data_IF_507052081752
#
_entry.id   IF_507052081752
#
_cell.length_a   1.000
_cell.length_b   1.000
_cell.length_c   1.000
_cell.angle_alpha   90.00
_cell.angle_beta   90.00
_cell.angle_gamma   90.00
#
_symmetry.space_group_name_H-M   'P 1'
#
loop_
_entity.id
_entity.type
_entity.pdbx_description
1 polymer ?
#
# COMPACT_ATOMS: atom_id res chain seq x y z
N UNK A 1 -19.27 -10.67 35.13
CA UNK A 1 -19.71 -9.88 34.56
C UNK A 1 -19.03 -8.58 34.28
N UNK A 2 -18.14 -8.34 33.29
CA UNK A 2 -16.90 -7.20 32.82
C UNK A 2 -17.91 -6.42 32.46
N UNK A 3 -17.91 -5.03 33.18
CA UNK A 3 -18.57 -4.05 32.31
C UNK A 3 -17.76 -3.97 30.84
N UNK A 4 -18.71 -4.03 29.39
CA UNK A 4 -18.15 -3.58 28.56
C UNK A 4 -17.55 -2.40 28.37
N UNK A 5 -16.74 -1.66 28.47
CA UNK A 5 -16.36 -0.28 28.73
C UNK A 5 -16.26 -0.01 27.26
N UNK A 6 -17.22 0.96 27.27
CA UNK A 6 -17.27 1.51 25.74
C UNK A 6 -16.26 2.33 25.34
N UNK A 7 -16.10 1.95 23.85
CA UNK A 7 -15.03 2.66 23.15
C UNK A 7 -14.61 4.38 23.80
N UNK A 8 -13.55 4.50 23.67
CA UNK A 8 -13.25 5.94 23.82
C UNK A 8 -13.16 6.92 22.42
N UNK A 9 -14.88 6.80 21.97
CA UNK A 9 -15.31 7.35 20.57
C UNK A 9 -15.13 8.76 21.32
N UNK A 10 -14.87 9.41 19.96
CA UNK A 10 -15.15 11.31 20.19
C UNK A 10 -15.30 11.58 18.79
N UNK A 11 -16.80 12.27 18.72
CA UNK A 11 -17.14 12.61 17.44
C UNK A 11 -17.02 14.20 17.34
N UNK A 12 -15.98 14.55 16.13
CA UNK A 12 -16.17 16.28 16.12
C UNK A 12 -17.01 16.58 14.97
N UNK A 13 -17.84 17.27 15.11
CA UNK A 13 -18.20 18.35 13.83
C UNK A 13 -17.69 19.11 12.90
N UNK A 14 -17.55 18.82 11.76
CA UNK A 14 -17.05 19.38 10.65
C UNK A 14 -17.94 19.79 9.99
N UNK A 15 -16.99 21.17 9.14
CA UNK A 15 -16.87 21.41 7.75
C UNK A 15 -16.53 21.28 6.90
N UNK A 16 -17.44 20.15 5.88
CA UNK A 16 -16.70 19.62 4.77
C UNK A 16 -16.77 20.42 3.55
N UNK A 17 -17.18 21.39 3.44
CA UNK A 17 -17.63 22.33 2.19
C UNK A 17 -16.20 22.78 1.34
N UNK A 18 -16.37 22.20 0.34
CA UNK A 18 -15.54 22.38 -0.67
C UNK A 18 -14.30 23.27 -0.92
N UNK A 19 -12.90 22.57 -0.83
CA UNK A 19 -11.51 23.56 -0.84
C UNK A 19 -11.52 24.37 -2.41
N UNK A 20 -11.03 25.45 -2.22
CA UNK A 20 -10.50 26.18 -3.36
C UNK A 20 -9.81 25.34 -3.96
N UNK A 21 -8.80 24.73 -3.53
CA UNK A 21 -7.89 23.81 -3.94
C UNK A 21 -7.68 22.70 -3.87
N UNK A 22 -7.49 22.09 -4.36
CA UNK A 22 -7.05 20.37 -4.08
C UNK A 22 -6.09 19.64 -4.62
N UNK A 23 -5.13 18.74 -4.12
CA UNK A 23 -4.24 18.42 -4.46
C UNK A 23 -4.10 16.34 -4.42
N UNK A 24 -3.91 16.07 -5.31
CA UNK A 24 -3.95 14.36 -5.56
C UNK A 24 -2.85 13.50 -6.17
N UNK A 25 -1.78 12.76 -5.67
CA UNK A 25 -0.69 12.53 -6.50
C UNK A 25 -1.32 10.84 -6.59
N UNK A 26 -1.07 10.07 -7.39
CA UNK A 26 -1.35 8.57 -7.53
C UNK A 26 0.16 8.27 -8.32
N UNK A 27 0.66 6.80 -7.22
CA UNK A 27 1.71 6.61 -8.29
C UNK A 27 1.04 4.95 -8.50
N UNK A 28 0.61 5.07 -9.62
CA UNK A 28 0.89 3.67 -10.26
C UNK A 28 1.51 2.39 -10.17
N UNK A 29 0.68 1.23 -10.36
CA UNK A 29 1.53 -0.48 -10.40
C UNK A 29 2.66 -0.36 -10.19
N UNK A 30 3.69 0.13 -11.52
CA UNK A 30 4.26 -0.06 -12.06
C UNK A 30 5.56 1.06 -11.39
N UNK A 31 5.27 2.15 -10.51
CA UNK A 31 6.02 2.83 -10.15
C UNK A 31 6.75 2.67 -9.10
N UNK A 32 8.38 2.01 -8.89
CA UNK A 32 8.96 2.01 -8.12
C UNK A 32 8.59 1.84 -6.40
N UNK A 33 8.54 2.73 -5.72
CA UNK A 33 7.38 3.01 -4.53
C UNK A 33 6.66 1.91 -4.51
N UNK A 34 5.14 1.86 -5.33
CA UNK A 34 4.14 1.28 -4.91
C UNK A 34 4.89 -0.40 -5.83
N UNK A 35 5.33 -0.67 -6.44
CA UNK A 35 6.24 -2.22 -6.47
C UNK A 35 6.64 -2.74 -4.84
N UNK A 36 6.93 -1.99 -4.57
CA UNK A 36 8.37 -2.04 -2.86
C UNK A 36 7.20 -2.38 -1.90
N UNK A 37 5.63 -1.31 -1.91
CA UNK A 37 4.75 -1.85 -1.19
C UNK A 37 4.07 -3.15 -1.32
N UNK A 38 3.87 -3.06 -2.74
CA UNK A 38 3.62 -4.44 -2.85
C UNK A 38 4.03 -5.86 -3.08
N UNK A 39 5.11 -5.36 -2.67
CA UNK A 39 6.30 -6.66 -2.83
C UNK A 39 6.03 -6.70 -1.31
N UNK A 40 6.29 -5.67 -0.13
CA UNK A 40 6.65 -6.00 0.72
C UNK A 40 4.82 -6.95 1.60
N UNK A 41 3.66 -5.89 0.58
CA UNK A 41 2.87 -6.72 1.45
C UNK A 41 2.71 -8.56 1.28
N UNK A 42 2.66 -8.71 -0.35
CA UNK A 42 2.76 -9.61 -1.02
C UNK A 42 3.62 -10.90 0.24
N UNK A 43 4.77 -10.60 0.45
CA UNK A 43 5.82 -11.26 0.75
C UNK A 43 5.49 -11.20 2.75
N UNK A 44 4.67 -10.48 3.26
CA UNK A 44 4.22 -10.49 4.62
C UNK A 44 3.08 -11.50 4.45
N UNK A 45 2.07 -11.61 3.33
CA UNK A 45 0.87 -12.27 2.96
C UNK A 45 1.19 -13.93 3.08
N UNK A 46 2.34 -13.91 1.52
CA UNK A 46 3.10 -15.45 1.77
C UNK A 46 3.49 -15.98 2.68
N UNK A 47 4.15 -15.16 3.46
CA UNK A 47 5.20 -15.61 5.14
C UNK A 47 4.26 -16.16 5.94
N UNK A 48 2.81 -15.26 6.07
CA UNK A 48 1.80 -15.57 6.92
C UNK A 48 1.54 -17.03 6.86
N UNK A 49 0.87 -16.94 5.39
CA UNK A 49 0.11 -18.20 5.10
C UNK A 49 1.01 -19.34 5.66
N UNK A 50 2.53 -19.17 4.98
CA UNK A 50 3.48 -20.29 4.76
C UNK A 50 3.65 -21.01 6.61
N UNK A 51 3.41 -19.56 7.12
CA UNK A 51 3.65 -20.48 8.48
C UNK A 51 2.34 -20.55 9.41
N UNK A 52 1.22 -20.22 9.20
CA UNK A 52 -0.07 -20.12 9.84
C UNK A 52 -0.33 -22.13 9.02
N UNK A 53 0.05 -22.29 7.87
CA UNK A 53 -0.46 -23.79 7.57
C UNK A 53 0.76 -24.72 7.54
N UNK A 54 1.80 -24.67 8.29
CA UNK A 54 3.23 -25.84 9.23
C UNK A 54 3.38 -25.48 10.28
N UNK A 55 2.80 -24.46 10.92
CA UNK A 55 2.95 -24.06 12.55
C UNK A 55 1.32 -23.91 12.87
N UNK A 56 0.59 -23.65 12.41
CA UNK A 56 -0.86 -23.65 12.59
C UNK A 56 -0.70 -22.35 13.70
N UNK A 57 -0.09 -20.99 12.92
CA UNK A 57 0.07 -19.38 13.97
C UNK A 57 1.03 -18.73 12.47
N UNK A 58 0.10 -17.66 12.83
CA UNK A 58 1.36 -17.06 11.92
C UNK A 58 2.29 -16.52 12.69
N UNK A 59 3.75 -16.44 12.60
CA UNK A 59 4.79 -16.20 13.04
C UNK A 59 5.57 -14.58 12.95
N UNK A 60 6.40 -14.16 14.30
CA UNK A 60 6.57 -12.43 14.51
C UNK A 60 6.97 -12.15 12.39
N UNK A 61 6.85 -11.14 11.86
CA UNK A 61 7.83 -10.91 11.22
C UNK A 61 7.40 -9.28 10.79
N UNK A 62 8.26 -8.71 10.03
CA UNK A 62 8.20 -7.57 9.40
C UNK A 62 8.81 -7.42 8.19
N UNK A 63 7.96 -6.94 7.17
CA UNK A 63 8.60 -7.04 5.75
C UNK A 63 8.48 -5.29 5.43
N UNK A 64 8.22 -4.22 6.22
CA UNK A 64 7.75 -3.43 6.16
C UNK A 64 9.75 -2.34 5.41
N UNK A 65 10.10 -2.78 5.41
CA UNK A 65 11.53 -1.95 4.93
C UNK A 65 12.51 -2.58 3.64
N UNK A 66 11.52 -3.35 2.98
CA UNK A 66 11.88 -3.56 1.81
C UNK A 66 12.02 -2.50 0.87
N UNK A 67 12.78 -2.60 -0.28
CA UNK A 67 13.11 -1.57 -1.07
C UNK A 67 13.28 -2.17 -2.42
N UNK A 68 13.23 -1.67 -3.87
CA UNK A 68 13.65 -1.62 -5.10
C UNK A 68 14.88 -0.49 -5.42
N UNK A 69 16.18 -1.16 -5.64
CA UNK A 69 16.98 0.03 -6.35
C UNK A 69 17.23 -0.47 -8.13
N UNK A 70 17.34 0.77 -8.76
CA UNK A 70 17.27 0.89 -9.89
C UNK A 70 18.21 -0.18 -11.03
N UNK A 71 17.77 -1.05 -11.87
CA UNK A 71 18.75 -1.39 -12.76
C UNK A 71 19.71 -0.13 -13.58
N UNK A 72 20.06 -0.68 -14.55
CA UNK A 72 20.06 0.08 -15.98
C UNK A 72 19.64 -0.47 -17.01
N UNK A 73 19.28 0.04 -18.25
CA UNK A 73 18.36 -0.34 -19.43
C UNK A 73 19.53 0.32 -20.30
N UNK A 74 19.12 -0.30 -21.94
CA UNK A 74 19.32 0.46 -22.67
C UNK A 74 17.89 0.55 -23.63
N UNK A 75 17.74 1.79 -24.77
CA UNK A 75 16.31 1.54 -25.23
C UNK A 75 16.31 2.30 -26.64
N UNK A 76 16.13 2.26 -27.37
CA UNK A 76 15.95 2.54 -28.69
C UNK A 76 14.30 2.09 -29.45
N UNK A 77 13.83 2.51 -30.42
CA UNK A 77 12.71 2.09 -30.89
C UNK A 77 12.69 0.96 -31.57
N UNK A 78 11.86 -0.10 -31.62
CA UNK A 78 12.25 -1.41 -31.71
C UNK A 78 12.42 -2.08 -30.49
N UNK A 79 13.59 -1.71 -29.76
CA UNK A 79 14.60 -2.46 -28.71
C UNK A 79 14.34 -2.11 -27.32
N UNK A 80 14.20 -2.93 -26.58
CA UNK A 80 14.86 -2.37 -24.59
C UNK A 80 14.98 -3.54 -24.06
N UNK A 81 16.18 -3.50 -23.41
CA UNK A 81 16.63 -4.52 -22.44
C UNK A 81 17.35 -4.07 -21.38
N UNK A 82 17.19 -4.97 -20.08
CA UNK A 82 18.22 -4.32 -19.15
C UNK A 82 19.98 -4.88 -19.31
N UNK A 83 20.39 -3.97 -18.74
CA UNK A 83 22.08 -4.04 -19.32
C UNK A 83 22.32 -4.04 -17.45
N UNK A 84 21.53 -3.79 -16.27
CA UNK A 84 22.15 -4.47 -15.25
C UNK A 84 20.82 -4.80 -14.15
N UNK A 85 20.74 -5.62 -13.81
CA UNK A 85 19.94 -6.04 -12.88
C UNK A 85 18.90 -5.38 -12.03
N UNK A 86 18.07 -5.22 -11.73
CA UNK A 86 17.24 -4.50 -10.20
C UNK A 86 17.57 -5.00 -9.09
N UNK A 87 17.99 -4.48 -8.04
CA UNK A 87 18.28 -4.80 -6.90
C UNK A 87 17.24 -4.87 -5.81
N UNK A 88 16.81 -5.83 -5.20
CA UNK A 88 15.79 -5.90 -4.09
C UNK A 88 16.42 -6.02 -2.84
N UNK A 89 16.19 -5.37 -2.30
CA UNK A 89 16.06 -5.21 -0.67
C UNK A 89 15.62 -5.90 0.19
N UNK A 90 15.80 -6.86 0.46
CA UNK A 90 15.05 -7.78 1.96
C UNK A 90 15.64 -7.24 3.03
N UNK A 91 15.46 -6.09 3.82
CA UNK A 91 15.15 -5.91 4.91
C UNK A 91 13.96 -6.00 5.87
N UNK A 92 14.36 -5.97 7.01
CA UNK A 92 13.55 -6.31 8.22
C UNK A 92 13.32 -7.18 9.26
N UNK A 93 12.26 -8.34 9.79
CA UNK A 93 12.86 -9.21 10.85
C UNK A 93 11.24 -10.23 10.59
N UNK A 94 12.32 -11.23 10.96
CA UNK A 94 11.11 -12.74 10.66
C UNK A 94 11.67 -14.09 11.71
N UNK A 95 10.63 -14.46 11.98
CA UNK A 95 11.07 -15.70 13.02
C UNK A 95 11.91 -16.28 11.89
N UNK A 96 12.93 -16.83 12.28
CA UNK A 96 14.14 -18.09 11.70
C UNK A 96 13.87 -19.50 12.02
N UNK A 97 13.22 -19.87 13.15
CA UNK A 97 12.78 -21.32 13.92
C UNK A 97 11.31 -20.99 14.56
N UNK A 98 10.93 -22.42 14.27
CA UNK A 98 9.69 -22.66 15.57
C UNK A 98 9.94 -24.27 16.41
N UNK A 99 9.68 -24.28 17.30
CA UNK A 99 10.24 -25.31 17.76
C UNK A 99 12.04 -25.77 17.18
N UNK A 100 11.73 -27.29 17.10
CA UNK A 100 13.08 -27.72 16.32
C UNK A 100 13.28 -27.52 15.29
N UNK A 101 12.22 -26.99 14.38
CA UNK A 101 12.07 -26.33 13.08
C UNK A 101 12.84 -25.16 12.30
N UNK A 102 14.15 -25.12 11.56
CA UNK A 102 14.40 -23.78 10.97
C UNK A 102 13.61 -23.48 9.35
N UNK A 103 13.81 -22.21 9.71
CA UNK A 103 12.82 -21.73 8.68
C UNK A 103 13.71 -21.14 7.42
N UNK A 104 14.34 -21.42 5.95
CA UNK A 104 14.86 -20.48 5.21
C UNK A 104 14.02 -19.54 4.85
N UNK A 105 13.84 -18.75 5.59
CA UNK A 105 13.76 -17.46 5.47
C UNK A 105 14.30 -16.71 3.98
N UNK A 106 15.58 -16.48 3.77
CA UNK A 106 16.22 -16.08 2.85
C UNK A 106 15.64 -16.38 0.95
N UNK A 107 15.94 -17.97 1.17
CA UNK A 107 15.28 -19.26 0.05
C UNK A 107 13.93 -18.63 -0.24
N UNK A 108 13.00 -18.48 0.81
CA UNK A 108 11.38 -18.49 0.79
C UNK A 108 11.25 -16.56 0.36
N UNK A 109 11.68 -15.63 0.69
CA UNK A 109 11.52 -14.49 0.48
C UNK A 109 12.55 -14.41 -1.06
N UNK A 110 13.40 -14.68 -1.28
CA UNK A 110 14.02 -15.02 -2.80
C UNK A 110 12.74 -15.26 -3.57
N UNK A 111 12.31 -16.80 -3.71
CA UNK A 111 11.63 -17.22 -4.99
C UNK A 111 9.76 -16.68 -4.44
N UNK A 112 9.69 -16.05 -3.66
CA UNK A 112 8.48 -15.01 -3.62
C UNK A 112 8.65 -13.85 -4.22
N UNK A 113 9.35 -13.25 -4.01
CA UNK A 113 10.38 -11.68 -4.84
C UNK A 113 10.29 -12.30 -6.39
N UNK A 114 10.80 -13.43 -6.66
CA UNK A 114 10.79 -13.32 -8.33
C UNK A 114 9.24 -13.57 -8.71
N UNK A 115 8.50 -14.75 -8.08
CA UNK A 115 7.19 -15.01 -8.54
C UNK A 115 6.67 -13.24 -8.47
N UNK A 116 6.77 -12.71 -7.63
CA UNK A 116 5.65 -11.43 -7.28
C UNK A 116 6.49 -10.27 -8.82
N UNK A 117 7.56 -10.10 -8.83
CA UNK A 117 8.09 -9.40 -9.87
C UNK A 117 8.02 -9.47 -11.14
N UNK A 118 8.05 -10.55 -11.58
CA UNK A 118 7.67 -11.58 -12.66
C UNK A 118 6.18 -11.28 -12.97
N UNK A 119 5.40 -11.15 -12.53
CA UNK A 119 4.44 -10.85 -12.39
C UNK A 119 3.95 -9.30 -12.71
N UNK A 120 4.53 -8.47 -12.26
CA UNK A 120 4.56 -6.99 -12.42
C UNK A 120 4.81 -6.34 -13.81
N UNK A 121 5.93 -7.14 -14.02
CA UNK A 121 7.16 -6.29 -14.74
C UNK A 121 7.75 -7.56 -15.72
N UNK A 122 7.86 -7.45 -17.46
CA UNK A 122 8.26 -8.13 -18.29
C UNK A 122 9.68 -8.48 -17.89
N UNK A 123 9.90 -9.03 -16.69
CA UNK A 123 11.34 -9.38 -16.44
C UNK A 123 11.12 -10.86 -16.63
N UNK A 124 12.88 -11.24 -17.11
CA UNK A 124 13.84 -12.48 -16.53
C UNK A 124 13.82 -12.51 -15.25
N UNK A 125 13.35 -13.12 -13.89
CA UNK A 125 13.37 -13.29 -12.18
C UNK A 125 14.81 -14.23 -12.39
N UNK A 126 15.71 -14.86 -12.92
CA UNK A 126 16.24 -15.19 -12.97
C UNK A 126 18.12 -14.47 -13.08
N UNK A 127 17.54 -13.78 -14.00
CA UNK A 127 19.03 -13.06 -14.52
C UNK A 127 18.85 -11.41 -14.25
N UNK A 128 17.73 -10.58 -14.08
CA UNK A 128 17.75 -9.53 -14.37
C UNK A 128 17.20 -9.31 -12.69
N UNK A 129 17.61 -9.27 -11.67
CA UNK A 129 17.19 -9.78 -10.00
C UNK A 129 18.54 -9.96 -9.57
N UNK A 130 18.95 -8.96 -8.09
CA UNK A 130 20.05 -9.55 -7.76
C UNK A 130 19.62 -9.18 -5.87
N UNK A 131 19.76 -10.01 -5.23
CA UNK A 131 18.68 -9.82 -3.74
C UNK A 131 19.96 -9.90 -3.02
N UNK A 132 19.47 -8.52 -1.89
CA UNK A 132 20.55 -8.20 -0.89
C UNK A 132 19.30 -7.96 0.92
N UNK A 133 20.58 -9.13 1.55
CA UNK A 133 19.48 -9.46 2.85
C UNK A 133 19.95 -8.58 4.03
N UNK A 134 19.18 -7.86 4.48
CA UNK A 134 19.76 -7.82 5.79
C UNK A 134 18.11 -7.46 7.13
N UNK A 135 18.08 -8.84 7.22
CA UNK A 135 17.45 -9.54 7.97
C UNK A 135 17.73 -9.77 9.54
N UNK A 136 16.63 -9.63 10.65
CA UNK A 136 17.06 -9.70 11.86
C UNK A 136 15.96 -10.33 13.00
N UNK A 137 15.95 -11.07 14.05
CA UNK A 137 15.68 -12.24 14.52
C UNK A 137 15.84 -11.24 15.95
N UNK A 138 16.39 -10.22 16.19
CA UNK A 138 16.27 -9.29 17.36
C UNK A 138 15.07 -8.96 17.99
N UNK A 139 14.77 -9.10 19.09
CA UNK A 139 13.59 -8.99 20.07
C UNK A 139 14.07 -7.06 20.42
N UNK A 140 12.93 -6.14 20.20
CA UNK A 140 12.71 -4.95 20.32
C UNK A 140 11.74 -5.04 21.55
N UNK A 141 11.40 -3.91 22.97
CA UNK A 141 12.75 -3.39 23.36
C UNK A 141 13.65 -4.65 24.09
N UNK A 142 14.88 -4.41 24.24
CA UNK A 142 15.93 -4.74 24.34
C UNK A 142 15.73 -5.71 25.97
N UNK A 143 16.28 -6.91 25.35
CA UNK A 143 16.10 -8.44 26.60
C UNK A 143 16.59 -7.95 28.06
N UNK A 144 15.52 -8.13 28.97
CA UNK A 144 16.11 -7.71 30.68
C UNK A 144 16.24 -9.31 31.60
N UNK A 145 17.57 -9.74 31.46
CA UNK A 145 17.64 -10.74 32.48
C UNK A 145 17.58 -10.47 33.74
N UNK A 146 15.98 -10.32 34.11
CA UNK A 146 15.48 -10.72 35.47
C UNK A 146 15.51 -11.65 35.86
N UNK A 147 16.44 -12.51 37.00
CA UNK A 147 16.93 -14.20 36.89
C UNK A 147 15.62 -15.03 37.86
N UNK A 148 15.14 -14.05 38.02
CA UNK A 148 13.95 -14.24 39.42
C UNK A 148 12.52 -14.58 38.74
N UNK A 149 12.39 -14.50 37.18
CA UNK A 149 11.24 -14.89 36.78
C UNK A 149 11.37 -15.13 34.86
N UNK A 150 12.46 -15.72 34.59
CA UNK A 150 12.68 -16.33 33.31
C UNK A 150 12.32 -17.60 32.90
N UNK A 151 11.45 -18.40 33.65
CA UNK A 151 10.24 -19.20 33.02
C UNK A 151 8.73 -18.64 31.78
N UNK A 152 8.66 -17.04 32.57
CA UNK A 152 7.25 -16.36 32.18
C UNK A 152 7.19 -15.25 30.98
N UNK A 153 8.75 -14.98 30.13
CA UNK A 153 8.90 -14.17 29.28
C UNK A 153 8.36 -14.39 27.79
N UNK A 154 7.47 -14.62 27.73
CA UNK A 154 7.22 -15.16 26.41
C UNK A 154 8.02 -14.32 24.97
N UNK A 155 8.16 -12.95 25.07
CA UNK A 155 8.70 -12.00 24.45
C UNK A 155 10.24 -12.29 24.26
N UNK A 156 10.66 -13.23 24.95
CA UNK A 156 12.45 -14.02 25.05
C UNK A 156 12.38 -14.79 23.58
N UNK A 157 11.16 -15.70 23.11
CA UNK A 157 11.12 -16.40 22.41
C UNK A 157 10.48 -15.91 21.38
N UNK A 158 9.91 -15.00 20.85
CA UNK A 158 9.01 -14.33 19.97
C UNK A 158 9.28 -14.87 18.34
N UNK A 159 11.00 -14.57 18.24
CA UNK A 159 11.20 -14.87 16.63
C UNK A 159 11.74 -15.96 16.83
N UNK A 160 12.19 -17.01 17.78
CA UNK A 160 12.26 -18.40 17.87
C UNK A 160 10.98 -19.22 18.58
N UNK A 161 10.18 -19.31 18.29
CA UNK A 161 8.76 -19.66 19.61
C UNK A 161 9.28 -21.59 19.60
N UNK A 162 9.54 -21.71 20.86
CA UNK A 162 9.84 -23.32 21.21
C UNK A 162 8.21 -24.13 20.86
N UNK A 163 7.16 -23.72 21.18
CA UNK A 163 5.74 -23.83 20.52
C UNK A 163 4.82 -22.69 20.65
N UNK A 164 3.75 -22.99 20.70
CA UNK A 164 2.60 -21.71 20.10
C UNK A 164 2.15 -21.46 21.65
N UNK A 165 2.69 -22.10 22.86
CA UNK A 165 2.09 -21.27 24.10
C UNK A 165 3.48 -19.94 23.98
N UNK A 166 4.03 -19.93 23.29
CA UNK A 166 5.28 -18.48 22.90
C UNK A 166 5.16 -17.58 21.84
N UNK A 167 4.10 -18.02 21.69
CA UNK A 167 2.78 -16.74 20.76
C UNK A 167 2.21 -16.38 21.15
N UNK A 168 1.70 -15.14 22.46
CA UNK A 168 1.02 -14.39 23.31
C UNK A 168 -0.30 -13.81 22.14
N UNK A 169 -0.17 -13.78 20.74
CA UNK A 169 -1.00 -13.35 19.86
C UNK A 169 -2.20 -14.02 19.57
N UNK A 170 -1.87 -15.63 20.50
CA UNK A 170 -2.93 -16.47 20.63
C UNK A 170 -4.36 -16.36 21.14
N UNK A 171 -3.58 -15.99 22.31
CA UNK A 171 -3.96 -15.76 23.35
C UNK A 171 -5.02 -14.33 23.97
N UNK A 172 -4.22 -13.17 23.39
CA UNK A 172 -4.60 -11.74 23.62
C UNK A 172 -4.12 -10.86 22.50
N UNK A 173 -5.22 -10.22 21.84
CA UNK A 173 -3.91 -9.57 20.50
C UNK A 173 -4.35 -8.08 21.33
N UNK A 174 -2.71 -7.19 21.45
CA UNK A 174 -2.33 -6.59 22.03
C UNK A 174 -1.81 -5.57 20.77
N UNK A 175 -2.00 -4.13 20.85
CA UNK A 175 -1.18 -3.74 19.75
C UNK A 175 0.43 -3.32 20.06
N UNK A 176 1.28 -3.88 19.47
CA UNK A 176 2.73 -4.01 19.69
C UNK A 176 3.61 -2.23 19.47
N UNK A 177 2.40 -1.08 18.96
CA UNK A 177 2.94 0.13 19.12
C UNK A 177 2.13 1.13 19.80
N UNK A 178 2.50 2.66 19.68
CA UNK A 178 1.55 3.45 20.00
C UNK A 178 1.70 4.37 18.78
N UNK A 179 1.02 4.10 17.42
CA UNK A 179 0.78 4.64 16.64
C UNK A 179 -1.00 4.97 16.26
N UNK A 180 -1.04 5.87 14.88
CA UNK A 180 -2.47 6.10 14.25
C UNK A 180 -2.93 5.61 13.02
N UNK A 181 -3.99 4.91 12.78
CA UNK A 181 -4.47 4.89 11.59
C UNK A 181 -5.32 5.42 11.23
N UNK A 182 -5.85 5.82 10.05
CA UNK A 182 -6.35 7.13 9.31
C UNK A 182 -7.45 6.71 8.11
N UNK A 183 -8.80 6.76 7.78
CA UNK A 183 -10.38 6.64 6.68
C UNK A 183 -10.40 7.81 6.52
N UNK A 184 -11.12 7.63 5.13
CA UNK A 184 -11.90 8.84 4.78
C UNK A 184 -12.91 8.53 3.73
N UNK A 185 -14.20 9.01 3.99
CA UNK A 185 -14.93 8.17 2.78
C UNK A 185 -16.21 9.75 2.73
N UNK A 186 -16.43 9.71 1.19
CA UNK A 186 -16.42 9.30 0.15
C UNK A 186 -14.95 10.16 -0.58
N UNK A 187 -14.30 9.58 -1.51
CA UNK A 187 -13.28 9.93 -2.38
C UNK A 187 -13.86 11.31 -2.68
N UNK A 188 -13.29 12.39 -2.93
CA UNK A 188 -13.76 13.65 -3.81
C UNK A 188 -13.72 13.17 -5.20
N UNK A 189 -13.96 14.07 -5.95
CA UNK A 189 -14.25 14.33 -7.47
C UNK A 189 -12.98 13.78 -7.67
N UNK A 190 -12.23 14.49 -7.72
CA UNK A 190 -10.65 14.52 -8.05
C UNK A 190 -9.99 13.04 -7.92
N UNK A 191 -9.88 12.63 -6.36
CA UNK A 191 -9.44 11.61 -5.79
C UNK A 191 -9.99 10.23 -7.03
N UNK A 192 -11.33 10.25 -7.40
CA UNK A 192 -12.31 9.36 -7.92
C UNK A 192 -11.27 9.25 -9.52
N UNK A 193 -11.19 10.65 -10.19
CA UNK A 193 -10.84 10.03 -11.51
C UNK A 193 -9.37 10.72 -11.55
N UNK A 194 -8.37 10.45 -10.72
CA UNK A 194 -6.99 10.22 -10.69
C UNK A 194 -6.82 8.05 -10.52
N UNK A 195 -7.87 8.09 -9.34
CA UNK A 195 -7.88 6.29 -9.42
C UNK A 195 -8.21 5.45 -10.14
N UNK A 196 -8.97 6.59 -11.18
CA UNK A 196 -9.65 5.48 -12.45
C UNK A 196 -8.90 5.35 -13.96
N UNK A 197 -8.35 6.71 -13.69
CA UNK A 197 -7.19 7.02 -14.62
C UNK A 197 -6.53 5.39 -15.02
N UNK A 198 -5.63 5.41 -13.86
CA UNK A 198 -4.41 4.74 -13.27
C UNK A 198 -5.60 3.56 -13.29
N UNK A 199 -6.18 2.83 -12.78
CA UNK A 199 -6.99 1.81 -13.00
C UNK A 199 -6.59 1.20 -14.59
N UNK A 200 -7.78 2.02 -15.40
CA UNK A 200 -8.28 1.99 -16.60
C UNK A 200 -6.72 1.69 -17.31
N UNK A 201 -5.94 2.41 -17.48
CA UNK A 201 -4.81 2.36 -18.69
C UNK A 201 -3.78 1.38 -17.64
N UNK A 202 -3.80 0.80 -16.70
CA UNK A 202 -3.08 -0.20 -16.07
C UNK A 202 -4.15 -1.72 -15.78
N UNK A 203 -5.09 -1.59 -16.37
CA UNK A 203 -5.63 -2.10 -16.58
C UNK A 203 -5.77 -4.42 -17.46
N UNK A 204 -5.79 -5.25 -16.89
CA UNK A 204 -5.13 -5.90 -18.08
C UNK A 204 -5.56 -6.09 -19.28
N UNK A 205 -6.96 -5.67 -19.74
CA UNK A 205 -7.75 -5.20 -20.90
C UNK A 205 -7.13 -4.23 -21.97
N UNK A 206 -6.69 -3.37 -20.93
CA UNK A 206 -5.82 -1.99 -21.77
C UNK A 206 -4.53 -2.17 -21.97
N UNK A 207 -3.89 -3.22 -21.57
CA UNK A 207 -2.72 -3.39 -21.84
C UNK A 207 -2.55 -4.35 -22.68
N UNK A 208 -3.40 -5.32 -22.87
CA UNK A 208 -3.40 -6.47 -23.64
C UNK A 208 -3.93 -5.82 -25.43
N UNK A 209 -4.79 -5.09 -25.48
CA UNK A 209 -4.88 -4.16 -26.43
C UNK A 209 -3.65 -3.45 -27.14
N UNK A 210 -2.74 -2.43 -26.03
CA UNK A 210 -2.11 -1.59 -25.73
C UNK A 210 -0.78 -1.97 -24.85
N UNK A 211 0.18 -2.78 -25.64
CA UNK A 211 1.33 -3.47 -25.46
C UNK A 211 2.29 -2.71 -25.01
N UNK A 212 2.19 -1.47 -25.90
CA UNK A 212 2.81 -0.08 -25.95
C UNK A 212 2.96 0.59 -24.91
N UNK A 213 2.37 0.46 -23.61
CA UNK A 213 1.90 1.22 -22.25
C UNK A 213 2.31 0.64 -21.00
N UNK A 214 3.50 0.98 -20.53
CA UNK A 214 4.36 0.82 -19.34
C UNK A 214 3.30 1.34 -18.20
N UNK A 215 3.74 -0.09 -17.07
CA UNK A 215 2.83 0.13 -15.83
C UNK A 215 3.22 1.11 -14.87
N UNK A 216 4.25 1.87 -15.00
CA UNK A 216 4.73 3.13 -14.15
C UNK A 216 4.11 4.54 -14.29
N UNK A 217 2.78 4.68 -14.21
CA UNK A 217 1.93 5.64 -14.88
C UNK A 217 1.93 6.39 -12.73
N UNK A 218 2.63 7.38 -13.46
CA UNK A 218 2.76 8.80 -12.26
C UNK A 218 1.56 9.56 -12.91
N UNK A 219 0.58 10.32 -11.58
CA UNK A 219 -0.12 11.31 -11.98
C UNK A 219 -0.54 12.19 -10.70
N UNK A 220 -0.42 13.30 -10.80
CA UNK A 220 -0.16 14.32 -10.25
C UNK A 220 -2.06 15.60 -10.42
N UNK A 221 -2.52 15.69 -9.22
CA UNK A 221 -4.07 16.16 -10.14
C UNK A 221 -4.19 17.90 -9.04
N UNK A 222 -4.72 18.50 -9.99
CA UNK A 222 -4.75 20.04 -9.19
C UNK A 222 -5.98 20.39 -9.55
N UNK A 223 -6.84 20.24 -8.35
CA UNK A 223 -8.59 21.35 -8.65
C UNK A 223 -8.51 22.40 -7.92
N UNK A 224 -8.52 23.83 -8.96
CA UNK A 224 -8.77 25.07 -8.75
C UNK A 224 -10.05 25.31 -8.78
N UNK A 225 -11.41 25.66 -8.21
CA UNK A 225 -12.75 25.60 -7.92
C UNK A 225 -13.29 24.41 -9.24
N UNK A 226 -13.78 24.78 -10.05
CA UNK A 226 -14.05 23.98 -11.14
C UNK A 226 -13.32 23.30 -12.45
N UNK A 227 -12.20 24.10 -12.05
CA UNK A 227 -10.76 23.63 -13.05
C UNK A 227 -9.84 22.78 -12.81
N UNK A 228 -9.85 21.01 -13.68
CA UNK A 228 -9.26 20.07 -13.06
C UNK A 228 -7.73 20.24 -13.89
N UNK A 229 -6.40 19.89 -13.47
CA UNK A 229 -5.98 19.93 -13.89
C UNK A 229 -5.06 18.42 -13.62
N UNK A 230 -4.50 17.83 -14.76
CA UNK A 230 -3.25 16.19 -14.56
C UNK A 230 -2.37 16.74 -15.12
N UNK A 231 -1.31 16.53 -14.47
CA UNK A 231 0.61 16.20 -14.73
C UNK A 231 0.64 14.43 -14.53
N UNK A 232 0.28 13.73 -15.73
CA UNK A 232 1.42 12.40 -15.60
C UNK A 232 2.80 12.19 -16.44
N UNK A 233 2.63 10.81 -16.00
CA UNK A 233 4.19 10.19 -16.78
C UNK A 233 3.46 8.71 -17.60
N UNK A 234 3.56 9.01 -18.48
CA UNK A 234 3.08 7.32 -18.98
C UNK A 234 4.06 7.08 -19.73
N UNK A 235 4.89 5.45 -19.45
CA UNK A 235 6.06 5.00 -19.97
C UNK A 235 5.50 4.09 -21.30
N UNK A 236 6.36 4.28 -22.28
CA UNK A 236 6.19 3.28 -23.42
C UNK A 236 6.88 2.13 -23.54
N UNK A 237 6.98 0.85 -23.67
CA UNK A 237 7.45 -0.44 -23.91
C UNK A 237 8.36 0.09 -24.92
N UNK A 238 9.96 0.48 -25.17
CA UNK A 238 10.65 0.41 -26.52
C UNK A 238 10.53 -0.17 -27.53
N UNK A 239 10.31 -1.58 -26.77
CA UNK A 239 10.20 -2.77 -27.89
C UNK A 239 9.05 -2.78 -28.76
N UNK A 240 8.03 -2.32 -28.32
CA UNK A 240 6.58 -2.06 -28.36
C UNK A 240 6.43 -1.03 -29.82
N UNK A 241 7.65 0.24 -29.79
CA UNK A 241 7.23 1.69 -29.94
C UNK A 241 8.07 1.28 -31.56
N UNK A 242 7.80 1.55 -32.55
CA UNK A 242 8.84 1.67 -33.89
C UNK A 242 9.77 2.75 -34.66
N UNK A 243 9.00 3.82 -33.62
CA UNK A 243 9.45 5.32 -34.36
C UNK A 243 9.10 6.10 -33.79
N UNK A 244 9.30 7.23 -33.67
CA UNK A 244 8.35 8.78 -33.10
C UNK A 244 7.42 9.38 -32.96
N UNK A 245 6.68 8.74 -34.31
CA UNK A 245 5.36 8.91 -34.88
C UNK A 245 4.11 7.50 -34.16
N UNK A 246 4.56 6.64 -34.24
CA UNK A 246 4.12 5.39 -33.14
C UNK A 246 4.10 5.89 -31.73
N UNK A 247 4.91 6.82 -30.87
CA UNK A 247 5.25 7.15 -29.62
C UNK A 247 4.05 8.44 -29.73
N UNK A 248 4.39 9.31 -30.47
CA UNK A 248 3.32 10.04 -30.04
C UNK A 248 2.05 9.48 -30.43
N UNK A 249 1.42 8.78 -31.17
CA UNK A 249 -0.03 8.22 -31.56
C UNK A 249 -0.19 7.38 -30.43
N UNK A 250 0.57 6.54 -29.45
CA UNK A 250 0.56 6.37 -28.22
C UNK A 250 0.00 7.12 -27.23
N UNK A 251 0.70 8.25 -27.02
CA UNK A 251 0.04 9.28 -25.97
C UNK A 251 -1.09 10.40 -26.77
N UNK A 252 -1.25 9.97 -27.78
CA UNK A 252 -2.76 10.32 -28.55
C UNK A 252 -4.10 9.38 -27.87
N UNK A 253 -4.04 8.64 -27.89
CA UNK A 253 -4.85 7.53 -27.87
C UNK A 253 -4.75 7.60 -26.18
N UNK A 254 -4.15 7.61 -26.05
CA UNK A 254 -3.98 7.58 -23.97
C UNK A 254 -4.92 8.77 -23.93
N UNK A 255 -4.49 10.24 -24.53
CA UNK A 255 -5.09 11.14 -23.88
C UNK A 255 -6.91 11.30 -24.32
N UNK A 256 -7.29 10.55 -26.04
CA UNK A 256 -8.46 10.27 -25.64
C UNK A 256 -9.19 9.29 -25.27
N UNK A 257 -8.83 8.41 -24.79
CA UNK A 257 -9.21 7.69 -22.74
C UNK A 257 -9.27 8.34 -21.56
N UNK A 258 -8.66 9.35 -21.41
CA UNK A 258 -8.37 10.25 -20.19
C UNK A 258 -9.53 11.26 -20.18
N UNK A 259 -9.40 11.86 -21.70
CA UNK A 259 -10.77 12.85 -21.90
C UNK A 259 -12.15 12.28 -21.90
N UNK A 260 -11.86 11.02 -22.77
CA UNK A 260 -13.53 10.76 -22.07
C UNK A 260 -13.84 10.46 -20.80
N UNK A 261 -12.99 10.01 -19.85
CA UNK A 261 -13.24 9.48 -18.07
C UNK A 261 -13.53 11.07 -17.79
N UNK A 262 -12.94 11.77 -18.33
CA UNK A 262 -13.05 13.28 -17.71
C UNK A 262 -15.49 13.67 -18.35
N UNK A 263 -14.92 13.65 -19.20
CA UNK A 263 -16.75 13.72 -19.75
C UNK A 263 -17.36 12.67 -19.12
N UNK A 264 -17.41 11.72 -18.91
CA UNK A 264 -18.11 10.23 -18.14
C UNK A 264 -18.37 11.48 -16.76
N UNK A 265 -17.25 12.32 -16.17
CA UNK A 265 -17.28 12.31 -14.93
C UNK A 265 -18.12 13.67 -14.71
N UNK A 266 -18.52 14.05 -16.23
CA UNK A 266 -19.00 15.80 -15.83
C UNK A 266 -17.92 16.74 -15.69
N UNK A 267 -17.02 16.62 -16.36
CA UNK A 267 -15.65 17.86 -15.93
C UNK A 267 -15.56 18.28 -17.70
N UNK A 268 -16.02 19.12 -17.81
CA UNK A 268 -15.53 19.82 -19.08
C UNK A 268 -14.27 20.83 -19.12
N UNK A 269 -14.14 21.64 -18.11
CA UNK A 269 -12.93 22.59 -17.84
C UNK A 269 -11.63 21.39 -17.28
N UNK A 270 -11.08 21.04 -18.15
CA UNK A 270 -9.73 20.30 -17.63
C UNK A 270 -8.46 20.63 -18.73
N UNK A 271 -7.43 20.50 -17.86
CA UNK A 271 -5.76 20.81 -18.83
C UNK A 271 -5.41 19.05 -18.49
N UNK A 272 -4.69 18.66 -19.02
CA UNK A 272 -3.84 17.22 -19.63
C UNK A 272 -2.95 16.95 -20.25
N UNK A 273 -1.92 17.41 -19.02
CA UNK A 273 -0.28 16.97 -19.63
C UNK A 273 0.40 15.47 -19.19
N UNK A 274 1.03 15.50 -20.55
CA UNK A 274 1.16 14.07 -20.15
C UNK A 274 2.89 13.89 -21.22
N UNK A 275 3.89 13.44 -19.88
CA UNK A 275 5.41 13.36 -20.45
C UNK A 275 5.88 14.70 -20.26
N UNK A 276 6.06 15.46 -19.66
CA UNK A 276 6.25 16.93 -19.90
C UNK A 276 7.83 17.25 -20.02
N UNK A 277 8.46 16.24 -19.49
CA UNK A 277 10.15 16.26 -19.75
C UNK A 277 10.13 15.84 -21.38
N UNK A 278 9.46 15.13 -22.09
CA UNK A 278 9.48 14.63 -23.63
C UNK A 278 10.23 16.19 -24.78
N UNK A 279 10.79 15.58 -24.99
CA UNK A 279 11.79 16.71 -26.11
C UNK A 279 11.81 15.83 -27.55
N UNK A 280 10.96 16.12 -28.38
CA UNK A 280 10.85 15.30 -29.50
C UNK A 280 12.39 15.36 -30.78
N UNK A 281 12.69 16.64 -30.78
CA UNK A 281 14.24 17.29 -31.46
C UNK A 281 15.11 16.52 -30.73
N UNK A 282 15.32 16.38 -29.58
CA UNK A 282 16.50 15.78 -29.04
C UNK A 282 16.56 14.71 -28.90
N UNK A 283 15.19 13.74 -29.38
CA UNK A 283 14.69 12.50 -28.97
C UNK A 283 14.61 12.19 -27.39
N UNK A 284 14.57 13.22 -26.66
CA UNK A 284 14.79 12.62 -24.92
C UNK A 284 13.22 12.44 -24.53
N UNK A 285 12.86 10.97 -24.84
CA UNK A 285 11.04 10.58 -24.52
C UNK A 285 11.08 9.55 -23.54
N UNK A 286 9.83 9.31 -22.83
CA UNK A 286 9.84 8.69 -21.78
C UNK A 286 9.90 7.10 -22.46
N UNK A 287 10.71 6.68 -22.81
CA UNK A 287 10.76 5.35 -23.29
C UNK A 287 11.53 4.42 -22.34
N UNK A 288 11.15 3.06 -21.84
CA UNK A 288 11.72 1.64 -21.08
C UNK A 288 11.27 0.87 -22.06
N UNK A 289 12.59 -0.01 -21.30
CA UNK A 289 12.52 -1.50 -21.44
C UNK A 289 11.51 -2.38 -21.01
N UNK A 290 11.41 -2.42 -19.58
CA UNK A 290 10.03 -2.86 -19.22
C UNK A 290 9.21 -2.18 -18.66
N UNK A 291 8.59 -1.26 -18.66
CA UNK A 291 7.64 -0.25 -18.55
C UNK A 291 7.84 0.37 -17.35
N UNK A 292 8.82 0.45 -16.80
CA UNK A 292 8.94 1.31 -15.23
C UNK A 292 10.61 1.59 -15.13
N UNK A 293 10.13 2.90 -14.47
CA UNK A 293 11.43 3.97 -14.28
C UNK A 293 12.81 3.05 -13.03
N UNK A 294 12.15 1.96 -12.23
CA UNK A 294 13.41 1.04 -11.89
C UNK A 294 14.11 0.58 -12.46
N UNK A 295 14.48 0.42 -13.98
CA UNK A 295 14.75 0.21 -15.27
C UNK A 295 16.26 1.55 -15.23
N UNK A 296 16.47 2.55 -14.87
CA UNK A 296 17.01 3.10 -15.08
C UNK A 296 17.60 4.27 -13.88
N UNK A 297 17.44 3.44 -12.98
CA UNK A 297 18.49 4.03 -11.73
C UNK A 297 17.25 5.11 -10.87
N UNK A 298 15.81 5.01 -10.92
CA UNK A 298 15.53 5.12 -9.83
C UNK A 298 15.03 4.00 -8.94
N UNK A 299 14.59 4.68 -7.18
CA UNK A 299 14.49 3.80 -6.26
C UNK A 299 12.99 3.84 -5.73
N UNK A 300 12.68 2.69 -5.24
CA UNK A 300 11.54 2.47 -4.49
C UNK A 300 11.57 2.11 -2.87
N UNK A 301 10.74 2.92 -2.30
CA UNK A 301 10.74 2.59 -0.75
C UNK A 301 9.27 2.02 -0.13
N UNK A 302 9.25 0.95 0.64
CA UNK A 302 8.27 1.16 1.80
C UNK A 302 7.85 2.34 2.50
N UNK A 303 6.08 2.64 1.77
CA UNK A 303 5.59 3.56 2.46
C UNK A 303 6.06 4.44 1.87
N UNK A 304 6.75 5.22 0.71
CA UNK A 304 6.92 6.16 -0.09
C UNK A 304 6.12 6.69 -1.16
N UNK A 305 4.83 5.39 -1.27
CA UNK A 305 3.89 5.64 -2.26
C UNK A 305 2.69 6.12 -1.46
N UNK A 306 1.81 5.56 -1.98
CA UNK A 306 0.34 5.47 -2.21
C UNK A 306 0.18 5.36 -0.21
N UNK A 307 -1.26 5.89 -0.04
CA UNK A 307 -2.01 5.78 1.21
C UNK A 307 -2.40 4.59 0.98
N UNK A 308 -3.31 3.52 2.00
CA UNK A 308 -4.17 2.67 1.76
C UNK A 308 -5.53 2.42 0.60
N UNK A 309 -6.06 4.21 0.70
CA UNK A 309 -6.91 4.50 -0.35
C UNK A 309 -6.15 4.51 -1.60
N UNK A 310 -4.70 3.99 -1.70
CA UNK A 310 -4.38 4.48 -2.90
C UNK A 310 -4.08 5.70 -3.61
N UNK A 311 -3.96 6.77 -3.06
CA UNK A 311 -3.86 7.96 -3.50
C UNK A 311 -2.88 8.68 -1.96
N UNK A 312 -2.65 10.07 -2.74
CA UNK A 312 -1.47 11.04 -1.16
C UNK A 312 -2.45 11.86 -1.94
N UNK A 313 -3.05 12.51 -0.54
CA UNK A 313 -4.07 13.36 -0.63
C UNK A 313 -3.90 14.26 0.61
N UNK A 314 -2.09 15.39 0.32
CA UNK A 314 -2.14 16.12 1.02
C UNK A 314 -3.15 17.52 2.35
N UNK A 315 -4.26 17.19 1.51
CA UNK A 315 -5.35 18.48 1.98
C UNK A 315 -6.24 17.40 3.06
N UNK A 316 -6.08 16.00 3.38
CA UNK A 316 -6.55 15.02 4.30
C UNK A 316 -6.04 14.89 5.15
N UNK A 317 -5.97 14.50 6.35
CA UNK A 317 -5.82 13.58 7.29
C UNK A 317 -4.81 12.22 6.95
N UNK A 318 -4.05 12.24 7.03
CA UNK A 318 -3.25 10.99 6.20
C UNK A 318 -2.03 10.92 7.50
N UNK A 319 -2.19 9.08 7.74
CA UNK A 319 -1.34 8.62 8.49
C UNK A 319 0.27 8.03 7.82
N UNK A 320 1.59 8.66 8.38
CA UNK A 320 2.63 8.31 7.93
C UNK A 320 3.13 7.12 7.93
N UNK A 321 2.54 5.73 8.55
CA UNK A 321 2.86 4.86 8.68
C UNK A 321 2.46 4.07 7.75
N UNK A 322 3.97 2.94 6.83
CA UNK A 322 3.80 2.54 5.81
C UNK A 322 3.41 0.78 6.16
N UNK A 323 2.22 0.60 5.86
CA UNK A 323 1.18 -0.07 6.27
C UNK A 323 1.84 -1.32 5.39
N UNK A 324 2.21 -1.25 4.57
CA UNK A 324 2.64 -2.91 3.54
C UNK A 324 3.90 -3.53 4.43
N UNK A 325 3.69 -4.72 3.96
CA UNK A 325 5.03 -5.85 4.86
C UNK A 325 4.83 -5.99 6.68
N UNK A 326 3.83 -5.39 7.45
CA UNK A 326 3.66 -5.42 8.30
C UNK A 326 2.73 -6.29 8.64
N UNK A 327 3.14 -6.94 9.87
CA UNK A 327 2.59 -8.20 10.71
C UNK A 327 1.08 -7.71 10.58
N UNK A 328 0.41 -9.11 9.78
CA UNK A 328 -1.29 -8.78 10.13
C UNK A 328 -1.93 -8.78 10.75
N UNK A 329 -1.35 -9.36 12.31
CA UNK A 329 -1.93 -9.34 13.67
C UNK A 329 -2.67 -8.82 14.34
N UNK A 330 -0.81 -8.19 14.35
CA UNK A 330 -0.86 -7.08 15.55
C UNK A 330 -0.67 -5.98 15.43
N UNK A 331 -0.47 -5.61 14.14
CA UNK A 331 1.06 -4.35 13.95
C UNK A 331 -0.12 -3.16 13.33
N UNK A 332 -0.41 -2.10 14.31
CA UNK A 332 -1.78 -1.13 14.48
C UNK A 332 -1.04 -0.21 13.19
N UNK A 333 0.16 0.32 12.80
CA UNK A 333 -0.20 1.22 11.91
C UNK A 333 -0.35 0.43 10.07
N UNK A 334 -0.96 -1.15 10.28
CA UNK A 334 -1.37 -1.69 9.15
C UNK A 334 -2.70 -1.83 9.65
N UNK A 335 -2.94 -2.66 10.65
CA UNK A 335 -4.42 -2.71 10.91
C UNK A 335 -5.49 -1.96 11.24
N UNK A 336 -4.73 -0.72 12.32
CA UNK A 336 -5.90 0.64 12.15
C UNK A 336 -5.98 0.81 10.73
N UNK A 337 -5.04 0.98 10.34
CA UNK A 337 -5.27 1.98 9.37
C UNK A 337 -6.43 1.11 8.23
N UNK A 338 -6.26 0.16 7.90
CA UNK A 338 -7.67 -0.66 7.62
C UNK A 338 -8.92 -0.63 7.79
N UNK A 339 -8.74 -0.79 9.68
CA UNK A 339 -9.96 -0.46 10.41
C UNK A 339 -10.41 1.21 10.27
N UNK A 340 -9.65 1.86 10.10
CA UNK A 340 -10.36 3.41 10.08
C UNK A 340 -10.93 3.66 8.51
N UNK A 341 -10.05 3.29 7.67
CA UNK A 341 -11.02 3.19 6.67
C UNK A 341 -12.35 2.33 6.61
N UNK A 342 -12.37 1.28 6.53
CA UNK A 342 -13.57 0.18 6.89
C UNK A 342 -14.78 0.94 7.58
N UNK A 343 -14.32 1.55 8.95
CA UNK A 343 -15.23 2.12 9.71
C UNK A 343 -15.95 3.49 8.43
N UNK A 344 -15.02 4.02 7.97
CA UNK A 344 -15.25 5.56 7.46
C UNK A 344 -16.24 5.12 6.02
N UNK A 345 -15.70 3.99 5.34
CA UNK A 345 -16.86 3.17 4.43
C UNK A 345 -18.26 2.96 4.57
N UNK A 346 -18.08 1.97 5.72
CA UNK A 346 -19.41 1.92 6.31
C UNK A 346 -19.88 2.75 6.72
N UNK A 347 -19.80 4.00 7.43
CA UNK A 347 -20.56 5.05 7.99
C UNK A 347 -21.23 5.64 6.30
N UNK A 348 -20.22 5.76 5.23
CA UNK A 348 -20.95 6.32 4.07
C UNK A 348 -22.30 5.66 3.77
N UNK A 349 -21.52 3.80 3.26
CA UNK A 349 -22.44 3.63 2.60
C UNK A 349 -23.73 3.07 3.44
N UNK A 350 -24.26 3.10 4.90
CA UNK A 350 -24.79 3.43 5.88
C UNK A 350 -26.09 4.45 5.86
N UNK A 351 -24.71 4.98 6.17
CA UNK A 351 -25.65 6.80 6.13
C UNK A 351 -25.52 8.23 4.83
N UNK A 352 -24.91 8.10 4.55
CA UNK A 352 -25.17 9.07 2.64
C UNK A 352 -23.86 9.81 3.82
N UNK A 353 -22.98 10.12 4.42
CA UNK A 353 -22.46 11.00 5.25
C UNK A 353 -20.68 10.94 4.91
N UNK A 354 -19.87 12.28 4.55
CA UNK A 354 -18.91 12.44 4.67
C UNK A 354 -17.76 12.05 5.74
N UNK A 355 -17.35 11.71 5.47
CA UNK A 355 -16.55 11.45 7.25
C UNK A 355 -15.01 11.19 7.49
N UNK A 356 -14.21 11.75 8.45
CA UNK A 356 -13.31 11.33 8.57
C UNK A 356 -12.76 10.20 9.82
N UNK A 357 -11.88 9.12 9.50
CA UNK A 357 -11.76 8.42 11.01
C UNK A 357 -10.45 8.39 11.35
N UNK A 358 -9.82 8.57 12.78
CA UNK A 358 -8.72 8.47 13.09
C UNK A 358 -8.81 7.26 14.36
N UNK A 359 -8.15 6.17 14.41
CA UNK A 359 -7.87 5.26 15.31
C UNK A 359 -6.74 5.36 16.19
N UNK A 360 -6.66 5.53 16.90
CA UNK A 360 -5.03 5.95 18.05
C UNK A 360 -5.20 4.82 19.10
N UNK A 361 -3.66 3.89 18.79
CA UNK A 361 -3.14 2.70 20.01
C UNK A 361 -2.47 3.33 20.87
N UNK A 362 -2.13 2.31 21.48
CA UNK A 362 -1.21 2.77 22.38
C UNK A 362 -0.55 1.52 22.97
N UNK A 363 0.66 0.97 22.72
CA UNK A 363 1.58 -0.07 23.11
C UNK A 363 0.88 -0.91 24.37
N UNK A 364 0.98 -2.41 23.84
CA UNK A 364 0.41 -3.25 24.97
C UNK A 364 -1.20 -2.91 25.31
N UNK A 365 -2.02 -2.42 25.07
CA UNK A 365 -3.40 -2.18 25.02
C UNK A 365 -3.68 -2.93 24.14
N UNK A 366 -5.00 -4.03 24.53
CA UNK A 366 -5.98 -4.89 23.42
C UNK A 366 -6.42 -3.96 22.70
N UNK A 367 -6.23 -4.66 21.13
CA UNK A 367 -6.59 -4.42 19.75
C UNK A 367 -7.73 -4.06 19.45
N UNK A 368 -8.50 -4.68 20.40
CA UNK A 368 -10.10 -4.09 19.95
C UNK A 368 -10.59 -2.98 20.81
N UNK A 369 -9.69 -2.88 22.11
CA UNK A 369 -10.22 -1.45 22.69
C UNK A 369 -9.23 -0.34 22.61
N UNK A 370 -9.35 0.20 21.05
CA UNK A 370 -8.19 1.49 20.53
C UNK A 370 -8.30 2.56 21.76
N UNK A 371 -7.37 3.36 21.72
CA UNK A 371 -7.06 4.41 23.20
C UNK A 371 -8.13 5.82 22.76
N UNK A 372 -8.23 5.87 21.68
CA UNK A 372 -9.05 6.96 20.75
C UNK A 372 -9.76 6.68 20.11
N UNK A 373 -10.55 6.77 19.28
CA UNK A 373 -11.41 6.51 18.18
C UNK A 373 -12.23 7.83 17.93
N UNK A 374 -11.41 8.63 17.16
CA UNK A 374 -11.81 10.45 16.36
C UNK A 374 -12.78 9.80 14.98
N UNK A 375 -14.30 10.63 14.88
CA UNK A 375 -15.01 10.46 13.84
C UNK A 375 -15.18 11.74 13.84
N UNK A 376 -14.69 12.47 12.30
CA UNK A 376 -15.44 13.64 12.25
C UNK A 376 -16.43 13.46 10.94
N UNK A 377 -17.82 14.59 11.26
CA UNK A 377 -18.74 14.23 10.48
C UNK A 377 -19.95 15.05 10.60
N UNK A 378 -20.65 15.82 9.25
CA UNK A 378 -20.81 17.01 9.04
C UNK A 378 -21.66 17.19 10.15
N UNK A 379 -21.44 19.20 10.46
CA UNK A 379 -22.26 19.40 10.99
C UNK A 379 -23.59 19.53 11.06
N UNK A 380 -24.40 18.94 10.27
CA UNK A 380 -25.59 18.62 9.83
C UNK A 380 -26.16 17.54 10.75
N UNK A 381 -24.91 16.61 10.94
CA UNK A 381 -25.65 15.22 11.15
C UNK A 381 -26.06 15.14 13.11
N UNK A 382 -26.69 14.42 13.23
CA UNK A 382 -27.48 14.41 15.03
C UNK A 382 -27.19 12.96 15.15
N UNK A 383 -26.97 11.75 14.68
CA UNK A 383 -27.33 10.66 14.97
C UNK A 383 -26.12 10.26 15.83
N UNK A 384 -25.85 10.17 16.89
CA UNK A 384 -23.81 9.78 17.34
C UNK A 384 -24.36 8.51 17.38
N UNK A 385 -25.33 8.03 18.50
CA UNK A 385 -25.28 6.49 18.61
C UNK A 385 -25.20 5.67 17.58
N UNK A 386 -25.74 5.81 16.34
CA UNK A 386 -25.57 4.98 15.30
C UNK A 386 -24.14 5.05 14.83
N UNK A 387 -23.44 5.71 14.47
CA UNK A 387 -22.00 6.10 14.27
C UNK A 387 -21.38 5.16 15.37
N UNK A 388 -21.38 5.16 16.54
CA UNK A 388 -20.91 4.51 17.87
C UNK A 388 -21.03 2.94 17.64
N UNK A 389 -22.22 2.46 16.98
CA UNK A 389 -22.58 1.04 16.89
C UNK A 389 -21.82 0.66 15.49
N UNK A 390 -21.83 1.66 14.46
CA UNK A 390 -21.31 1.20 13.12
C UNK A 390 -19.49 1.00 13.11
N UNK A 391 -18.87 1.61 14.21
CA UNK A 391 -17.76 2.09 14.56
C UNK A 391 -16.98 0.75 15.38
N UNK A 392 -17.96 0.25 16.23
CA UNK A 392 -17.81 -0.81 17.16
C UNK A 392 -17.58 -1.76 16.29
N UNK A 393 -18.85 -1.94 15.64
CA UNK A 393 -18.33 -3.10 14.58
C UNK A 393 -17.33 -3.44 13.75
N UNK A 394 -17.08 -2.85 13.01
CA UNK A 394 -15.96 -2.79 12.08
C UNK A 394 -15.13 -3.00 13.19
N UNK A 395 -14.43 -2.35 14.35
CA UNK A 395 -13.42 -2.55 15.59
C UNK A 395 -13.41 -4.19 15.60
N UNK A 396 -14.57 -4.63 15.96
CA UNK A 396 -14.86 -6.75 16.82
C UNK A 396 -14.31 -7.02 15.15
N UNK A 397 -14.46 -6.73 14.02
CA UNK A 397 -13.92 -7.99 12.79
C UNK A 397 -12.64 -7.75 12.86
N UNK A 398 -11.71 -6.89 13.66
CA UNK A 398 -10.00 -6.74 13.16
C UNK A 398 -10.13 -8.23 13.27
N UNK A 399 -10.11 -9.96 13.48
CA UNK A 399 -9.85 -10.99 13.26
C UNK A 399 -9.96 -11.62 12.05
N UNK A 400 -10.92 -10.92 11.77
CA UNK A 400 -11.76 -11.47 10.04
C UNK A 400 -11.09 -10.69 8.75
N UNK A 401 -10.30 -9.23 9.70
CA UNK A 401 -10.06 -8.59 8.82
C UNK A 401 -8.19 -9.20 8.37
N UNK A 402 -7.39 -9.53 9.66
CA UNK A 402 -6.85 -10.22 9.33
C UNK A 402 -6.62 -11.46 8.41
N UNK A 403 -8.25 -12.18 8.28
CA UNK A 403 -7.33 -13.16 7.60
C UNK A 403 -7.72 -13.03 5.75
N UNK A 404 -8.64 -11.76 5.91
CA UNK A 404 -8.75 -10.98 3.99
C UNK A 404 -7.22 -10.40 3.70
N UNK A 405 -6.79 -9.83 4.60
CA UNK A 405 -5.10 -9.34 4.24
C UNK A 405 -4.38 -10.52 4.24
N UNK A 406 -4.46 -11.55 4.97
CA UNK A 406 -3.33 -12.76 4.64
C UNK A 406 -4.11 -13.27 3.43
N UNK A 407 -5.10 -13.52 2.63
CA UNK A 407 -5.22 -13.64 1.77
C UNK A 407 -5.35 -12.58 0.54
N UNK A 408 -4.63 -11.74 0.93
CA UNK A 408 -4.52 -10.37 -0.10
C UNK A 408 -6.23 -10.49 -0.56
N UNK A 409 -6.62 -10.16 0.27
CA UNK A 409 -8.22 -9.52 0.17
C UNK A 409 -8.16 -7.97 0.14
N UNK A 410 -7.57 -7.21 0.58
CA UNK A 410 -7.53 -6.38 0.99
C UNK A 410 -6.33 -5.37 0.16
N UNK A 411 -6.60 -4.67 -0.46
CA UNK A 411 -5.06 -3.88 -1.17
C UNK A 411 -4.76 -2.75 -0.47
N UNK A 412 -3.76 -2.14 -0.70
CA UNK A 412 -2.72 -1.66 0.83
C UNK A 412 -2.03 -0.19 0.42
N UNK A 413 -2.18 -0.25 -1.13
CA UNK A 413 -1.30 0.57 -2.32
C UNK A 413 -1.77 0.89 -3.20
#
# INVERSE_FOLDING_TARGET
MVKSKTMNLVLVKKNFSDQTFEFVERKGKGHPDTLSDNLAEYLSAKYSQYTKSKFGAILHHNFDKVGLLGGASEVQFGYGRLTKPIRVLLNGRASTRFADTEIDVRGLLTQWSKEFLANQLPINPESELTFFFNLSNQSSPGKTEEKANIQKSARKYWFEPRNLNDIPELKILRSNDTSMGVGFAPYSKLESIVLEIEKTLNSPEFQSKNRWIGSDIKIMGCRYGNKYNLTMCIPQIASQVKNIDDYKKNLAQAREVISKIFLENEIDDYGLDINTRDNYEKSELYLTAIGSSIESGDEGLVGRGNRIQGVITPMRPMSMEGAAGKNPVYHIGKLYYIVAQKISDTIYEKLGIQNEVVLVSQSGRELLDPWILLIHVPESYVNNGEIESLAESEVKKIPEITQDIVNLKVSIC
#
